data_IF_361193651666
#
_entry.id   IF_361193651666
#
_cell.length_a   1.000
_cell.length_b   1.000
_cell.length_c   1.000
_cell.angle_alpha   90.00
_cell.angle_beta   90.00
_cell.angle_gamma   90.00
#
_symmetry.space_group_name_H-M   'P 1'
#
loop_
_entity.id
_entity.type
_entity.pdbx_description
1 polymer ?
#
# COMPACT_ATOMS: atom_id res chain seq x y z
N UNK A 1 -13.02 -4.96 22.29
CA UNK A 1 -14.48 -4.15 21.72
C UNK A 1 -14.11 -4.38 20.41
N UNK A 2 -15.27 -4.29 19.50
CA UNK A 2 -15.48 -4.27 18.38
C UNK A 2 -16.35 -3.27 18.37
N UNK A 3 -16.54 -2.12 17.07
CA UNK A 3 -17.59 -1.15 16.73
C UNK A 3 -17.96 -1.33 15.20
N UNK A 4 -18.97 -1.74 14.89
CA UNK A 4 -20.23 -2.22 13.74
C UNK A 4 -20.17 -1.22 12.38
N UNK A 5 -20.58 -0.20 13.01
CA UNK A 5 -20.77 1.39 11.76
C UNK A 5 -20.25 2.50 12.57
N UNK A 6 -19.73 3.87 11.95
CA UNK A 6 -19.37 4.97 12.31
C UNK A 6 -19.23 5.76 11.23
N UNK A 7 -20.11 6.60 11.26
CA UNK A 7 -20.27 8.11 10.40
C UNK A 7 -19.82 9.21 11.38
N UNK A 8 -19.23 9.99 11.22
CA UNK A 8 -18.40 10.70 12.45
C UNK A 8 -17.29 12.17 10.91
N UNK A 9 -17.19 13.09 11.03
CA UNK A 9 -16.07 14.27 11.06
C UNK A 9 -14.41 13.43 11.24
N UNK A 10 -14.52 13.33 12.61
CA UNK A 10 -13.42 13.26 12.59
C UNK A 10 -13.25 12.18 13.99
N UNK A 11 -12.32 11.28 14.53
CA UNK A 11 -12.50 9.85 15.10
C UNK A 11 -11.23 9.92 15.53
N UNK A 12 -11.20 9.95 17.10
CA UNK A 12 -9.48 9.16 17.85
C UNK A 12 -9.39 8.22 18.85
N UNK A 13 -9.68 6.99 18.58
CA UNK A 13 -10.05 5.96 19.45
C UNK A 13 -8.98 5.32 19.78
N UNK A 14 -8.34 5.10 21.19
CA UNK A 14 -7.03 4.66 21.54
C UNK A 14 -6.63 3.33 21.09
N UNK A 15 -7.42 2.32 20.98
CA UNK A 15 -7.03 1.03 21.29
C UNK A 15 -8.70 0.32 20.86
N UNK A 16 -8.95 -0.17 19.66
CA UNK A 16 -9.82 -1.38 19.12
C UNK A 16 -9.31 -2.53 18.64
N UNK A 17 -10.12 -3.87 18.77
CA UNK A 17 -9.72 -4.99 18.24
C UNK A 17 -9.91 -5.11 16.96
N UNK A 18 -11.23 -4.57 16.63
CA UNK A 18 -11.49 -4.51 14.83
C UNK A 18 -12.69 -3.78 15.12
N UNK A 19 -12.82 -3.04 13.84
CA UNK A 19 -13.49 -1.87 13.41
C UNK A 19 -14.16 -2.64 12.09
N UNK A 20 -15.31 -2.45 11.92
CA UNK A 20 -16.00 -2.36 10.78
C UNK A 20 -16.83 -1.30 10.08
N UNK A 21 -16.90 -0.92 8.95
CA UNK A 21 -17.43 0.10 8.21
C UNK A 21 -17.25 1.34 8.48
N UNK A 22 -16.35 2.05 8.37
CA UNK A 22 -16.46 3.57 8.79
C UNK A 22 -16.15 4.76 7.62
N UNK A 23 -16.65 5.56 7.74
CA UNK A 23 -16.95 6.53 6.70
C UNK A 23 -16.96 7.66 7.50
N UNK A 24 -15.12 8.65 6.71
CA UNK A 24 -15.26 9.94 7.80
C UNK A 24 -14.40 11.14 6.73
N UNK A 25 -14.08 11.98 7.54
CA UNK A 25 -13.25 12.94 6.41
C UNK A 25 -11.33 12.70 7.15
N UNK A 26 -10.92 12.93 8.47
CA UNK A 26 -10.03 12.21 9.22
C UNK A 26 -9.91 10.89 9.81
N UNK A 27 -9.17 10.30 10.36
CA UNK A 27 -9.24 9.16 11.15
C UNK A 27 -7.84 9.01 11.74
N UNK A 28 -7.62 8.53 12.63
CA UNK A 28 -6.11 8.80 13.66
C UNK A 28 -6.75 7.98 14.60
N UNK A 29 -5.96 6.65 14.74
CA UNK A 29 -6.23 5.90 14.89
C UNK A 29 -4.74 4.52 15.29
N UNK A 30 -4.13 4.83 16.91
CA UNK A 30 -2.86 4.84 16.89
C UNK A 30 -2.36 3.17 17.46
N UNK A 31 -3.18 1.94 17.28
CA UNK A 31 -2.82 0.83 17.48
C UNK A 31 -4.66 -0.02 17.58
N UNK A 32 -4.48 -0.92 16.19
CA UNK A 32 -5.62 -1.62 15.59
C UNK A 32 -5.34 -3.33 15.28
N UNK A 33 -5.81 -4.11 15.28
CA UNK A 33 -5.37 -5.29 14.63
C UNK A 33 -6.47 -5.36 13.22
N UNK A 34 -7.75 -5.32 13.54
CA UNK A 34 -8.27 -5.52 12.30
C UNK A 34 -9.28 -4.17 11.97
N UNK A 35 -8.98 -3.81 10.34
CA UNK A 35 -10.27 -2.80 9.97
C UNK A 35 -10.09 -3.06 9.03
N UNK A 36 -11.84 -2.83 8.44
CA UNK A 36 -12.76 -3.72 7.54
C UNK A 36 -13.56 -2.56 7.10
N UNK A 37 -13.48 -2.26 5.78
CA UNK A 37 -14.40 -1.34 4.75
C UNK A 37 -14.17 0.34 5.32
N UNK A 38 -13.22 0.85 4.96
CA UNK A 38 -13.42 2.38 5.12
C UNK A 38 -13.12 2.88 4.24
N UNK A 39 -14.19 4.12 3.95
CA UNK A 39 -13.91 5.13 2.90
C UNK A 39 -13.18 6.24 3.89
N UNK A 40 -12.63 7.05 3.02
CA UNK A 40 -11.82 8.58 3.95
C UNK A 40 -11.30 9.47 3.62
N UNK A 41 -11.26 10.61 3.64
CA UNK A 41 -10.10 11.42 2.86
C UNK A 41 -8.61 11.44 3.37
N UNK A 42 -8.59 11.39 4.49
CA UNK A 42 -7.16 11.12 5.17
C UNK A 42 -7.40 10.43 6.85
N UNK A 43 -6.20 9.14 6.85
CA UNK A 43 -6.03 8.66 7.44
C UNK A 43 -4.17 8.20 8.10
N UNK A 44 -4.18 8.34 9.20
CA UNK A 44 -3.12 8.08 10.06
C UNK A 44 -3.08 6.01 11.21
N UNK A 45 -2.51 5.96 10.65
CA UNK A 45 -2.56 4.68 11.36
C UNK A 45 -0.90 3.80 12.02
N UNK A 46 -0.45 4.67 12.98
CA UNK A 46 0.71 3.79 13.38
C UNK A 46 1.08 2.45 12.98
N UNK A 47 0.62 1.26 14.08
CA UNK A 47 0.71 0.22 13.91
C UNK A 47 -0.58 -0.28 14.14
N UNK A 48 -0.77 -0.91 13.07
CA UNK A 48 -1.91 -2.29 12.60
C UNK A 48 -1.22 -3.78 12.16
N UNK A 49 -2.09 -4.63 12.46
CA UNK A 49 -2.26 -5.82 11.67
C UNK A 49 -2.84 -6.06 10.47
N UNK A 50 -4.17 -5.93 10.15
CA UNK A 50 -4.53 -6.14 8.66
C UNK A 50 -5.58 -4.86 8.42
N UNK A 51 -6.00 -4.99 7.08
CA UNK A 51 -6.49 -3.62 6.73
C UNK A 51 -7.12 -4.21 5.45
N UNK A 52 -8.57 -4.16 5.24
CA UNK A 52 -9.15 -4.64 4.34
C UNK A 52 -10.33 -3.69 3.39
N UNK A 53 -9.86 -3.62 2.27
CA UNK A 53 -10.91 -2.96 1.37
C UNK A 53 -10.85 -1.07 1.95
N UNK A 54 -10.27 -0.67 1.60
CA UNK A 54 -9.91 1.15 1.63
C UNK A 54 -9.83 1.92 0.28
N UNK A 55 -10.72 2.46 0.46
CA UNK A 55 -10.81 3.80 -0.60
C UNK A 55 -10.62 4.99 0.56
N UNK A 56 -9.54 6.02 -0.87
CA UNK A 56 -9.03 7.01 -0.04
C UNK A 56 -8.36 8.00 -0.82
N UNK A 57 -7.93 9.23 -0.24
CA UNK A 57 -6.86 10.45 -0.70
C UNK A 57 -5.87 9.80 -0.30
N UNK A 58 -5.35 10.33 0.91
CA UNK A 58 -4.25 9.90 1.48
C UNK A 58 -4.33 9.44 2.75
N UNK A 59 -3.06 7.99 2.66
CA UNK A 59 -3.05 7.50 3.95
C UNK A 59 -1.43 7.42 4.34
N UNK A 60 -1.58 7.65 5.75
CA UNK A 60 0.25 7.23 6.32
C UNK A 60 0.10 5.97 7.25
N UNK A 61 0.87 5.12 7.40
CA UNK A 61 1.01 3.85 7.76
C UNK A 61 2.71 3.42 8.08
N UNK A 62 3.14 3.88 9.15
CA UNK A 62 4.32 3.66 9.31
C UNK A 62 4.34 2.02 9.74
N UNK A 63 3.87 1.27 10.24
CA UNK A 63 3.70 -0.42 10.29
C UNK A 63 3.17 -0.91 10.45
N UNK A 64 2.87 -1.51 9.21
CA UNK A 64 1.73 -3.05 9.04
C UNK A 64 2.47 -4.17 8.34
N UNK A 65 1.32 -5.24 9.02
CA UNK A 65 1.45 -6.39 8.03
C UNK A 65 1.07 -7.24 6.85
N UNK A 66 0.02 -6.83 7.07
CA UNK A 66 -1.02 -7.06 5.39
C UNK A 66 -2.41 -6.27 5.21
N UNK A 67 -1.74 -5.50 3.68
CA UNK A 67 -3.25 -4.92 3.83
C UNK A 67 -3.77 -5.10 2.05
N UNK A 68 -4.94 -5.23 1.90
CA UNK A 68 -5.63 -5.81 0.93
C UNK A 68 -6.68 -4.97 0.32
N UNK A 69 -6.57 -5.01 -1.42
CA UNK A 69 -7.54 -4.25 -1.74
C UNK A 69 -7.52 -2.67 -1.07
N UNK A 70 -6.68 -1.99 -2.11
CA UNK A 70 -7.17 -0.47 -1.66
C UNK A 70 -7.07 0.33 -3.03
N UNK A 71 -7.86 0.97 -3.01
CA UNK A 71 -7.70 1.98 -3.97
C UNK A 71 -7.13 3.65 -3.67
N UNK A 72 -6.41 4.27 -3.83
CA UNK A 72 -6.08 5.71 -3.35
C UNK A 72 -5.13 6.67 -4.69
N UNK A 73 -5.41 7.70 -4.13
CA UNK A 73 -4.62 9.10 -4.67
C UNK A 73 -2.52 8.62 -4.28
N UNK A 74 -2.60 8.56 -3.02
CA UNK A 74 -1.57 8.91 -2.58
C UNK A 74 -1.07 7.86 -0.93
N UNK A 75 -0.14 7.06 -0.98
CA UNK A 75 0.20 6.15 0.33
C UNK A 75 1.86 6.45 0.51
N UNK A 76 1.86 6.48 1.40
CA UNK A 76 2.93 6.39 2.34
C UNK A 76 3.49 5.22 3.18
N UNK A 77 3.19 4.22 3.19
CA UNK A 77 3.95 3.44 4.04
C UNK A 77 5.22 2.99 4.37
N UNK A 78 6.53 3.11 5.31
CA UNK A 78 7.20 3.13 5.48
C UNK A 78 8.02 1.47 5.75
N UNK A 79 7.06 0.51 6.79
CA UNK A 79 7.73 -0.66 6.67
C UNK A 79 6.44 -1.77 6.69
N UNK A 80 6.27 -2.51 5.72
CA UNK A 80 5.46 -3.53 5.20
C UNK A 80 5.57 -4.86 5.00
N UNK A 81 4.74 -5.67 5.18
CA UNK A 81 5.81 -7.20 5.09
C UNK A 81 4.50 -7.45 4.17
N UNK A 82 2.88 -7.56 3.63
CA UNK A 82 2.54 -7.80 2.51
C UNK A 82 1.57 -6.78 2.60
N UNK A 83 1.37 -6.28 0.66
CA UNK A 83 0.73 -5.82 -0.10
C UNK A 83 -0.54 -6.45 -1.02
N UNK A 84 -1.69 -6.70 -0.92
CA UNK A 84 -2.17 -7.65 -2.52
C UNK A 84 -3.45 -6.57 -3.09
N UNK A 85 -3.46 -6.74 -4.20
CA UNK A 85 -4.37 -5.48 -4.93
C UNK A 85 -4.23 -4.14 -4.34
N UNK A 86 -3.14 -3.48 -5.19
CA UNK A 86 -3.24 -1.84 -5.06
C UNK A 86 -3.39 -0.87 -6.46
N UNK A 87 -4.65 -0.11 -6.36
CA UNK A 87 -4.83 0.61 -7.26
C UNK A 87 -4.28 1.95 -6.62
N UNK A 88 -3.28 2.71 -7.48
CA UNK A 88 -3.30 4.21 -7.07
C UNK A 88 -2.17 5.23 -8.10
N UNK A 89 -2.19 6.05 -7.93
CA UNK A 89 -1.66 7.19 -8.32
C UNK A 89 -0.61 7.40 -8.31
N UNK A 90 -0.19 7.64 -7.05
CA UNK A 90 1.62 7.50 -6.44
C UNK A 90 1.91 6.58 -5.10
N UNK A 91 2.97 5.99 -4.92
CA UNK A 91 3.19 5.00 -3.98
C UNK A 91 4.23 5.25 -3.66
N UNK A 92 4.81 5.24 -2.40
CA UNK A 92 5.92 4.98 -1.92
C UNK A 92 6.20 3.87 -0.69
N UNK A 93 7.13 3.36 -0.54
CA UNK A 93 7.39 2.13 -0.10
C UNK A 93 8.72 2.00 -0.09
N UNK A 94 9.45 2.40 0.75
CA UNK A 94 10.76 2.67 1.53
C UNK A 94 11.29 1.04 1.49
N UNK A 95 10.63 -0.07 2.46
CA UNK A 95 10.87 -1.45 2.92
C UNK A 95 9.58 -1.92 2.64
N UNK A 96 9.87 -3.28 1.67
CA UNK A 96 8.34 -3.87 1.32
C UNK A 96 9.07 -5.83 1.26
N UNK A 97 8.73 -6.66 1.84
CA UNK A 97 9.07 -7.81 1.72
C UNK A 97 8.10 -8.22 0.51
N UNK A 98 6.61 -8.57 0.35
CA UNK A 98 6.07 -8.86 -0.51
C UNK A 98 5.19 -8.04 -1.78
N UNK A 99 4.90 -7.59 -2.26
CA UNK A 99 3.82 -7.40 -3.22
C UNK A 99 2.92 -7.87 -4.56
N UNK A 100 1.49 -8.02 -4.42
CA UNK A 100 1.38 -8.69 -5.72
C UNK A 100 0.22 -8.08 -6.41
N UNK A 101 0.13 -7.77 -7.37
CA UNK A 101 -0.83 -7.25 -8.28
C UNK A 101 -1.33 -5.62 -7.74
N UNK A 102 -0.04 -4.86 -8.75
CA UNK A 102 -0.23 -3.83 -8.49
C UNK A 102 -0.21 -2.76 -10.07
N UNK A 103 -1.51 -1.92 -9.96
CA UNK A 103 -1.89 -0.26 -10.71
C UNK A 103 -1.45 0.34 -10.73
N UNK A 104 -0.16 1.36 -10.97
CA UNK A 104 -0.25 2.57 -10.67
C UNK A 104 0.18 3.54 -11.77
N UNK A 105 -0.05 4.97 -11.63
CA UNK A 105 1.14 5.83 -12.34
C UNK A 105 2.27 5.62 -12.01
N UNK A 106 2.77 6.07 -11.07
CA UNK A 106 4.25 6.18 -10.18
C UNK A 106 4.55 5.66 -8.73
N UNK A 107 5.74 4.81 -8.85
CA UNK A 107 5.65 4.24 -7.51
C UNK A 107 7.41 3.72 -7.63
N UNK A 108 8.05 4.11 -6.01
CA UNK A 108 9.00 4.20 -5.82
C UNK A 108 9.68 3.29 -4.61
N UNK A 109 10.40 2.21 -5.20
CA UNK A 109 10.15 1.19 -3.82
C UNK A 109 12.26 1.00 -3.98
N UNK A 110 12.24 1.61 -2.48
CA UNK A 110 13.77 1.36 -2.73
C UNK A 110 14.66 -0.03 -2.10
N UNK A 111 14.00 -0.79 -1.91
CA UNK A 111 13.55 -2.20 -1.03
C UNK A 111 12.84 -3.24 -0.90
N UNK A 112 13.11 -4.19 -1.86
CA UNK A 112 11.83 -5.20 -2.27
C UNK A 112 12.86 -6.59 -1.85
N UNK A 113 12.36 -7.67 -1.42
CA UNK A 113 12.46 -8.80 -1.86
C UNK A 113 11.47 -9.46 -2.63
N UNK A 114 10.42 -9.21 -3.22
CA UNK A 114 9.43 -9.83 -4.11
C UNK A 114 8.34 -8.88 -4.56
N UNK A 115 8.09 -9.05 -5.81
CA UNK A 115 7.48 -7.87 -6.48
C UNK A 115 6.19 -9.18 -7.29
N UNK A 116 5.02 -9.47 -7.74
CA UNK A 116 4.90 -10.35 -8.95
C UNK A 116 3.37 -9.41 -9.08
N UNK A 117 3.38 -9.13 -10.64
CA UNK A 117 2.73 -8.42 -11.66
C UNK A 117 2.53 -7.08 -11.23
N UNK A 118 3.16 -6.03 -11.52
CA UNK A 118 2.91 -4.71 -11.97
C UNK A 118 2.61 -4.53 -12.80
N UNK A 119 1.16 -3.29 -13.53
CA UNK A 119 1.43 -2.34 -14.52
C UNK A 119 2.01 -0.52 -14.05
N UNK A 120 2.66 0.01 -14.75
CA UNK A 120 2.84 0.94 -14.25
C UNK A 120 3.55 1.53 -15.40
N UNK A 121 2.89 2.94 -15.25
CA UNK A 121 3.74 3.92 -16.37
C UNK A 121 5.44 4.50 -15.72
N UNK A 122 5.58 4.47 -14.20
CA UNK A 122 6.90 5.22 -14.19
C UNK A 122 7.37 4.11 -12.74
N UNK A 123 8.63 3.28 -12.48
CA UNK A 123 8.48 2.61 -11.75
C UNK A 123 10.56 2.97 -11.45
N UNK A 124 10.53 3.23 -9.98
CA UNK A 124 12.10 3.49 -9.39
C UNK A 124 12.27 2.39 -8.70
N UNK A 125 13.28 1.07 -8.98
CA UNK A 125 13.70 0.07 -7.99
C UNK A 125 15.05 -0.03 -7.94
N UNK A 126 15.77 0.36 -7.09
CA UNK A 126 17.47 0.49 -6.90
C UNK A 126 17.80 -0.87 -6.16
N UNK A 127 17.41 -1.99 -5.35
CA UNK A 127 17.52 -3.15 -4.92
C UNK A 127 16.37 -3.68 -4.71
N UNK A 128 16.32 -4.76 -5.74
CA UNK A 128 15.42 -6.00 -5.17
C UNK A 128 16.14 -7.30 -5.33
N UNK A 129 15.59 -8.46 -5.04
CA UNK A 129 15.26 -9.43 -5.63
C UNK A 129 15.03 -10.10 -6.60
N UNK A 130 13.49 -10.04 -6.19
CA UNK A 130 12.70 -10.77 -7.06
C UNK A 130 11.51 -10.44 -8.05
N UNK A 131 11.59 -10.23 -9.12
CA UNK A 131 10.41 -9.72 -10.13
C UNK A 131 10.04 -10.73 -11.23
N UNK A 132 8.51 -11.22 -11.10
CA UNK A 132 8.20 -11.98 -11.76
C UNK A 132 7.49 -11.59 -13.60
N UNK A 133 6.80 -10.19 -13.33
CA UNK A 133 5.70 -9.77 -14.18
C UNK A 133 5.48 -8.50 -13.93
N UNK A 134 6.11 -7.52 -15.02
CA UNK A 134 6.05 -6.41 -15.07
C UNK A 134 5.75 -5.60 -16.51
N UNK A 135 4.75 -5.11 -16.80
CA UNK A 135 4.42 -3.85 -18.37
C UNK A 135 4.38 -2.06 -17.56
N UNK A 136 5.78 -1.45 -17.99
CA UNK A 136 5.72 -0.33 -17.67
C UNK A 136 6.38 0.48 -19.18
N UNK A 137 5.83 1.89 -18.84
CA UNK A 137 7.14 3.22 -19.68
C UNK A 137 8.10 3.07 -19.75
N UNK A 138 8.09 3.68 -18.27
CA UNK A 138 9.42 3.71 -18.01
C UNK A 138 10.45 2.80 -16.42
N UNK A 139 11.32 2.61 -16.72
CA UNK A 139 11.87 1.51 -15.87
C UNK A 139 13.59 1.70 -15.10
N UNK A 140 13.44 1.81 -14.28
CA UNK A 140 14.84 1.95 -13.73
C UNK A 140 15.88 1.01 -12.59
N UNK A 141 16.30 0.34 -13.02
CA UNK A 141 16.82 -1.05 -11.63
C UNK A 141 18.47 -1.55 -12.01
N UNK A 142 19.12 -0.63 -11.16
CA UNK A 142 20.50 -0.64 -10.98
C UNK A 142 21.06 -1.86 -9.97
N UNK A 143 20.17 -2.50 -9.43
CA UNK A 143 20.52 -3.65 -8.66
C UNK A 143 19.72 -4.61 -8.12
N UNK A 144 19.83 -5.94 -9.19
CA UNK A 144 18.57 -6.59 -9.44
C UNK A 144 19.39 -8.16 -9.33
N UNK A 145 18.91 -9.53 -8.45
CA UNK A 145 19.50 -10.88 -8.43
C UNK A 145 18.11 -11.81 -9.50
N UNK A 146 17.04 -11.47 -9.83
CA UNK A 146 15.97 -12.36 -10.79
C UNK A 146 14.99 -11.72 -11.20
N UNK A 147 15.06 -11.57 -12.14
CA UNK A 147 13.85 -11.03 -13.32
C UNK A 147 13.61 -12.18 -14.39
N UNK A 148 12.14 -12.28 -14.66
CA UNK A 148 11.28 -13.34 -14.81
C UNK A 148 10.76 -13.11 -16.52
N UNK A 149 10.24 -11.67 -16.28
CA UNK A 149 9.34 -11.12 -17.86
C UNK A 149 9.56 -9.52 -17.34
N UNK A 150 9.56 -8.84 -18.07
CA UNK A 150 9.49 -7.28 -18.44
C UNK A 150 9.32 -6.86 -19.76
N UNK A 151 7.78 -6.18 -19.84
CA UNK A 151 7.59 -5.42 -21.00
C UNK A 151 7.77 -3.89 -20.72
N UNK A 152 8.64 -3.55 -21.71
CA UNK A 152 9.18 -2.05 -21.78
C UNK A 152 9.00 -0.87 -22.60
N UNK A 153 8.51 0.33 -22.57
CA UNK A 153 8.97 1.06 -23.55
C UNK A 153 10.19 1.59 -23.49
N UNK A 154 10.68 2.02 -22.37
CA UNK A 154 12.17 2.32 -22.27
C UNK A 154 12.69 1.87 -20.80
N UNK A 155 14.25 1.67 -20.77
CA UNK A 155 14.99 1.22 -19.65
C UNK A 155 16.10 1.61 -19.91
N UNK A 156 16.27 2.53 -18.34
CA UNK A 156 17.31 3.36 -17.95
C UNK A 156 18.19 2.56 -17.03
#
# INVERSE_FOLDING_TARGET
>A
HSLFSINHYSLFPPYHHSLFSINHYSLFLPYHHSLFSINHYSLFLPYHHSLFSINHYSLFLPYHHSLFSINHYSLFPPYHHSLFSINHYSLFLPYHHSLFSINHYSLFLPYHHSLFSINHYSLFLPYHHSLFSINHYSLFLPYHHSLFSINHYSLF
#
